data_IF_924852917560
#
_entry.id   IF_924852917560
#
_cell.length_a   1.000
_cell.length_b   1.000
_cell.length_c   1.000
_cell.angle_alpha   90.00
_cell.angle_beta   90.00
_cell.angle_gamma   90.00
#
_symmetry.space_group_name_H-M   'P 1'
#
loop_
_entity.id
_entity.type
_entity.pdbx_description
1 polymer ?
#
# COMPACT_ATOMS: atom_id res chain seq x y z
N UNK A 1 -23.74 48.42 18.88
CA UNK A 1 -23.49 48.13 19.68
C UNK A 1 -22.69 46.84 19.59
N UNK A 2 -21.60 46.42 18.84
CA UNK A 2 -20.15 46.18 19.28
C UNK A 2 -19.76 46.07 20.89
N UNK A 3 -19.03 44.52 20.22
CA UNK A 3 -18.22 43.73 21.39
C UNK A 3 -18.86 42.66 21.68
N UNK A 4 -18.51 41.55 21.64
CA UNK A 4 -16.98 41.04 22.22
C UNK A 4 -16.03 40.09 21.59
N UNK A 5 -14.91 40.22 21.46
CA UNK A 5 -13.51 39.84 21.54
C UNK A 5 -13.72 38.16 21.20
N UNK A 6 -12.97 37.70 20.03
CA UNK A 6 -12.54 36.72 19.39
C UNK A 6 -11.51 36.55 19.26
N UNK A 7 -10.89 36.42 21.19
CA UNK A 7 -9.31 36.08 20.89
C UNK A 7 -8.61 34.86 20.11
N UNK A 8 -7.67 35.69 19.69
CA UNK A 8 -6.46 34.98 19.25
C UNK A 8 -5.80 33.67 19.49
N UNK A 9 -5.45 32.66 19.33
CA UNK A 9 -4.52 31.49 19.54
C UNK A 9 -3.92 31.44 18.72
N UNK A 10 -2.69 31.63 18.72
CA UNK A 10 -1.26 31.49 17.67
C UNK A 10 -0.89 30.54 18.53
N UNK A 11 -0.47 29.09 18.04
CA UNK A 11 0.34 28.17 18.41
C UNK A 11 1.47 28.25 17.41
N UNK A 12 2.28 28.91 18.31
CA UNK A 12 3.63 28.16 17.58
C UNK A 12 3.69 27.17 17.74
N UNK A 13 4.27 25.95 16.43
CA UNK A 13 4.84 24.95 16.86
C UNK A 13 6.47 24.92 16.96
N UNK A 14 7.43 25.60 17.46
CA UNK A 14 8.84 25.05 17.50
C UNK A 14 9.00 23.58 17.14
N UNK A 15 9.17 22.91 16.38
CA UNK A 15 9.44 22.09 15.55
C UNK A 15 10.71 21.52 15.88
N UNK A 16 11.02 20.86 16.98
CA UNK A 16 12.52 20.16 17.38
C UNK A 16 13.15 19.31 16.29
N UNK A 17 13.86 19.37 15.43
CA UNK A 17 14.58 18.47 14.10
C UNK A 17 15.16 17.67 15.40
N UNK A 18 14.72 16.22 15.30
CA UNK A 18 15.16 15.35 15.57
C UNK A 18 16.28 14.76 14.99
N UNK A 19 17.50 14.94 15.11
CA UNK A 19 18.76 14.33 13.71
C UNK A 19 18.66 12.76 14.52
N UNK A 20 18.14 12.30 13.34
CA UNK A 20 18.69 10.87 13.15
C UNK A 20 20.20 10.54 13.52
N UNK A 21 20.96 9.70 14.05
CA UNK A 21 21.69 9.38 13.90
C UNK A 21 21.72 7.78 12.88
N UNK A 22 22.95 8.34 11.62
CA UNK A 22 23.07 7.10 11.12
C UNK A 22 23.66 5.97 11.35
N UNK A 23 23.51 5.11 11.13
CA UNK A 23 23.61 3.78 11.90
C UNK A 23 25.15 3.08 10.58
N UNK A 24 26.38 3.41 10.98
CA UNK A 24 27.42 2.76 10.98
C UNK A 24 27.55 1.24 11.45
N UNK A 25 27.19 0.80 10.85
CA UNK A 25 27.15 -0.62 11.11
C UNK A 25 28.69 -0.68 10.81
N UNK A 26 29.50 -1.03 12.06
CA UNK A 26 30.84 -2.05 12.13
C UNK A 26 30.60 -3.22 12.83
N UNK A 27 31.03 -4.01 11.99
CA UNK A 27 31.20 -5.23 11.95
C UNK A 27 32.17 -5.52 12.77
N UNK A 28 31.75 -6.25 14.18
CA UNK A 28 32.38 -6.69 14.95
C UNK A 28 33.60 -8.27 14.60
N UNK A 29 34.68 -7.91 14.69
CA UNK A 29 35.43 -9.04 14.06
C UNK A 29 34.80 -10.40 15.20
N UNK A 30 34.64 -11.07 14.68
CA UNK A 30 34.38 -12.60 15.46
C UNK A 30 35.58 -13.08 15.55
N UNK A 31 35.73 -13.42 16.82
CA UNK A 31 36.98 -13.80 17.32
C UNK A 31 37.01 -15.52 16.79
N UNK A 32 38.05 -15.32 15.74
CA UNK A 32 39.07 -16.37 15.35
C UNK A 32 39.91 -16.87 16.17
N UNK A 33 40.08 -17.84 17.07
CA UNK A 33 41.15 -18.68 17.60
C UNK A 33 42.16 -19.24 17.05
N UNK A 34 43.37 -19.13 17.02
CA UNK A 34 43.99 -20.07 15.95
C UNK A 34 44.91 -20.98 16.20
N UNK A 35 43.76 -21.89 17.49
CA UNK A 35 44.37 -23.04 17.59
C UNK A 35 43.62 -23.94 17.49
N UNK A 36 42.06 -23.96 16.87
CA UNK A 36 41.41 -24.79 16.42
C UNK A 36 41.56 -25.29 15.00
N UNK A 37 41.96 -26.64 15.02
CA UNK A 37 42.20 -26.95 13.42
C UNK A 37 40.97 -27.05 12.44
N UNK A 38 40.84 -26.37 11.36
CA UNK A 38 39.95 -26.31 10.66
C UNK A 38 39.20 -27.78 9.87
N UNK A 39 38.03 -27.91 10.27
CA UNK A 39 37.24 -28.88 9.93
C UNK A 39 38.10 -29.57 8.30
N UNK A 40 37.70 -30.89 8.53
CA UNK A 40 37.62 -31.74 6.99
C UNK A 40 37.32 -30.79 5.75
N UNK A 41 37.32 -30.21 4.78
CA UNK A 41 36.50 -30.12 4.10
C UNK A 41 36.20 -31.27 2.89
N UNK A 42 34.78 -31.15 2.50
CA UNK A 42 34.51 -32.20 1.95
C UNK A 42 35.04 -32.38 0.55
N UNK A 43 35.40 -33.35 0.05
CA UNK A 43 35.63 -33.56 -1.69
C UNK A 43 35.05 -32.61 -2.51
N UNK A 44 35.60 -31.66 -3.29
CA UNK A 44 35.01 -30.76 -4.31
C UNK A 44 34.42 -31.81 -5.25
N UNK A 45 32.74 -31.74 -5.38
CA UNK A 45 32.22 -31.79 -6.90
C UNK A 45 32.65 -31.52 -7.69
N UNK A 46 33.15 -31.87 -8.98
CA UNK A 46 33.49 -31.06 -10.08
C UNK A 46 32.20 -30.07 -10.25
N UNK A 47 33.19 -28.90 -11.05
CA UNK A 47 32.23 -27.71 -11.48
C UNK A 47 31.50 -28.11 -12.58
N UNK A 48 30.03 -28.01 -12.44
CA UNK A 48 28.73 -27.93 -13.61
C UNK A 48 29.17 -26.57 -14.28
N UNK A 49 29.51 -27.03 -15.86
CA UNK A 49 29.75 -25.75 -16.80
C UNK A 49 28.16 -25.15 -16.80
N UNK A 50 27.95 -24.37 -16.24
CA UNK A 50 26.91 -23.23 -16.45
C UNK A 50 27.45 -22.19 -17.11
N UNK A 51 26.57 -22.31 -18.15
CA UNK A 51 26.84 -21.75 -19.58
C UNK A 51 26.84 -20.16 -18.90
N UNK A 52 27.23 -19.07 -19.81
CA UNK A 52 27.29 -17.79 -18.91
C UNK A 52 25.83 -17.32 -19.50
N UNK A 53 25.89 -16.46 -18.62
CA UNK A 53 24.54 -15.64 -18.22
C UNK A 53 24.33 -14.45 -19.69
N UNK A 54 23.20 -14.57 -20.34
CA UNK A 54 23.26 -13.73 -21.46
C UNK A 54 23.47 -11.97 -20.57
N UNK A 55 24.06 -11.29 -21.56
CA UNK A 55 24.17 -9.74 -21.24
C UNK A 55 23.11 -8.96 -21.10
N UNK A 56 23.08 -8.09 -20.42
CA UNK A 56 21.96 -7.57 -20.07
C UNK A 56 21.52 -6.72 -21.38
N UNK A 57 20.82 -6.68 -21.91
CA UNK A 57 20.62 -5.94 -22.88
C UNK A 57 20.17 -4.16 -22.68
N UNK A 58 20.53 -3.61 -23.13
CA UNK A 58 20.42 -2.37 -23.17
C UNK A 58 19.79 -1.54 -23.19
N UNK A 59 19.29 -0.41 -22.12
CA UNK A 59 18.19 0.59 -22.45
C UNK A 59 18.22 1.55 -23.33
N UNK A 60 17.55 0.81 -24.63
CA UNK A 60 17.28 1.92 -25.65
C UNK A 60 16.00 3.21 -25.53
N UNK A 61 17.01 4.29 -25.50
CA UNK A 61 16.56 5.32 -25.21
C UNK A 61 15.31 5.96 -26.44
N UNK A 62 15.31 5.39 -27.34
CA UNK A 62 14.58 5.41 -28.13
C UNK A 62 13.36 4.72 -28.52
N UNK A 63 13.09 3.49 -27.85
CA UNK A 63 12.37 2.28 -27.99
C UNK A 63 10.95 2.95 -26.66
N UNK A 64 9.98 3.37 -26.74
CA UNK A 64 8.97 4.16 -26.21
C UNK A 64 8.57 2.35 -25.00
N UNK A 65 8.19 3.05 -23.88
CA UNK A 65 7.88 1.73 -22.55
C UNK A 65 7.15 1.00 -22.94
N UNK A 66 7.14 -0.55 -23.20
CA UNK A 66 6.05 -1.46 -23.58
C UNK A 66 4.54 -0.91 -22.85
N UNK A 67 3.39 -0.37 -23.33
CA UNK A 67 2.10 -0.04 -22.84
C UNK A 67 1.85 -0.92 -21.38
N UNK A 68 1.38 -0.42 -20.82
CA UNK A 68 1.09 -1.46 -18.90
C UNK A 68 0.38 -2.64 -19.47
N UNK A 69 1.11 -3.41 -19.15
CA UNK A 69 0.13 -4.86 -19.55
C UNK A 69 -1.59 -4.84 -19.21
N UNK A 70 -2.06 -5.19 -19.15
CA UNK A 70 -3.79 -5.25 -18.28
C UNK A 70 -3.37 -5.91 -17.24
N UNK A 71 -3.69 -5.41 -16.33
CA UNK A 71 -3.74 -5.98 -15.10
C UNK A 71 -4.03 -8.02 -15.26
N UNK A 72 -3.01 -8.32 -15.23
CA UNK A 72 -3.22 -9.87 -15.22
C UNK A 72 -4.22 -9.97 -13.74
N UNK A 73 -5.35 -10.46 -13.96
CA UNK A 73 -6.19 -10.96 -12.95
C UNK A 73 -5.46 -11.78 -12.04
N UNK A 74 -5.20 -11.76 -10.43
CA UNK A 74 -4.53 -12.54 -9.89
C UNK A 74 -5.06 -14.02 -9.88
N UNK A 75 -4.27 -14.95 -9.72
CA UNK A 75 -4.28 -16.05 -9.59
C UNK A 75 -5.40 -16.60 -8.87
N UNK A 76 -6.25 -16.49 -9.62
CA UNK A 76 -7.91 -17.44 -8.85
C UNK A 76 -7.58 -18.08 -7.41
N UNK A 77 -8.38 -17.83 -6.31
CA UNK A 77 -8.18 -18.84 -5.49
C UNK A 77 -8.01 -20.01 -5.68
N UNK A 78 -7.14 -21.26 -5.72
CA UNK A 78 -7.37 -22.45 -5.79
C UNK A 78 -8.48 -23.23 -5.15
N UNK A 79 -9.50 -23.43 -5.89
CA UNK A 79 -11.16 -23.53 -5.58
C UNK A 79 -11.56 -23.71 -4.11
N UNK A 80 -12.12 -22.95 -3.99
CA UNK A 80 -13.07 -23.10 -2.50
C UNK A 80 -14.14 -23.81 -3.09
N UNK A 81 -14.36 -25.19 -2.93
CA UNK A 81 -15.68 -25.63 -3.41
C UNK A 81 -16.23 -25.38 -1.89
N UNK A 82 -17.97 -25.07 -2.82
CA UNK A 82 -18.59 -24.37 -1.96
C UNK A 82 -19.24 -25.73 -1.07
N UNK A 83 -19.41 -26.57 -1.36
CA UNK A 83 -19.79 -27.74 -0.96
C UNK A 83 -18.84 -28.86 -0.25
N UNK A 84 -17.85 -28.37 -0.01
CA UNK A 84 -16.85 -29.27 0.95
C UNK A 84 -16.79 -28.09 2.39
N UNK A 85 -17.28 -28.97 3.45
CA UNK A 85 -17.35 -28.37 4.73
C UNK A 85 -15.20 -27.95 4.82
N UNK A 86 -15.50 -26.83 5.70
CA UNK A 86 -14.55 -26.54 6.04
C UNK A 86 -13.51 -27.71 6.77
N UNK A 87 -11.97 -28.17 7.14
CA UNK A 87 -11.66 -29.03 8.20
C UNK A 87 -11.92 -28.69 9.30
N UNK A 88 -11.91 -29.60 10.37
CA UNK A 88 -12.01 -28.83 11.82
C UNK A 88 -10.96 -28.03 12.21
N UNK A 89 -10.86 -27.14 13.34
CA UNK A 89 -9.69 -26.77 13.82
C UNK A 89 -9.11 -27.79 14.62
N UNK A 90 -7.72 -27.07 14.27
CA UNK A 90 -6.63 -28.23 15.03
C UNK A 90 -6.51 -27.83 16.41
N UNK A 91 -6.64 -28.83 17.82
CA UNK A 91 -7.10 -28.82 18.93
C UNK A 91 -6.14 -28.14 19.55
N UNK A 92 -5.33 -26.95 19.02
CA UNK A 92 -4.48 -26.20 19.16
C UNK A 92 -4.21 -24.67 18.97
N UNK A 93 -5.41 -24.40 17.90
CA UNK A 93 -4.81 -23.28 16.80
C UNK A 93 -5.39 -22.11 17.58
N UNK A 94 -5.00 -20.79 17.94
CA UNK A 94 -5.75 -20.21 18.78
C UNK A 94 -6.82 -19.52 17.82
N UNK A 95 -7.73 -18.79 18.64
CA UNK A 95 -9.20 -18.39 17.54
C UNK A 95 -8.72 -17.24 16.84
N UNK A 96 -8.98 -17.78 15.22
CA UNK A 96 -8.63 -17.03 14.43
C UNK A 96 -8.68 -15.33 14.92
N UNK A 97 -8.10 -13.71 14.83
CA UNK A 97 -8.60 -12.40 15.00
C UNK A 97 -9.89 -12.42 14.55
N UNK A 98 -10.30 -11.39 15.37
CA UNK A 98 -12.07 -11.20 14.96
C UNK A 98 -12.10 -10.09 13.58
N UNK A 99 -12.45 -11.76 12.65
CA UNK A 99 -13.04 -10.64 11.01
C UNK A 99 -12.95 -9.46 11.07
N UNK A 100 -13.10 -8.66 10.89
CA UNK A 100 -13.91 -7.34 10.90
C UNK A 100 -14.71 -7.62 9.23
N UNK A 101 -16.04 -7.68 9.47
CA UNK A 101 -16.80 -7.74 8.33
C UNK A 101 -16.73 -6.78 7.40
N UNK A 102 -16.11 -7.07 6.43
CA UNK A 102 -15.59 -6.33 5.35
C UNK A 102 -16.93 -6.09 4.65
N UNK A 103 -18.17 -5.51 5.13
CA UNK A 103 -18.89 -5.06 4.10
C UNK A 103 -17.92 -4.53 3.01
N UNK A 104 -17.11 -5.66 2.27
CA UNK A 104 -16.51 -5.16 1.03
C UNK A 104 -16.69 -4.18 0.39
N UNK A 105 -17.03 -2.70 0.24
CA UNK A 105 -17.13 -1.85 -0.40
C UNK A 105 -16.47 -2.05 -1.94
N UNK A 106 -17.30 -2.25 -3.02
CA UNK A 106 -16.44 -2.22 -4.37
C UNK A 106 -16.56 -0.61 -4.62
N UNK A 107 -15.09 -0.51 -4.29
CA UNK A 107 -14.91 1.32 -4.35
C UNK A 107 -14.72 1.34 -6.18
N UNK A 108 -14.40 -0.05 -6.84
CA UNK A 108 -13.97 0.19 -8.28
C UNK A 108 -15.58 0.81 -8.82
N UNK A 109 -16.84 0.07 -8.35
CA UNK A 109 -18.24 0.21 -8.84
C UNK A 109 -18.54 2.06 -8.69
N UNK A 110 -18.15 2.48 -6.94
CA UNK A 110 -18.62 3.39 -6.89
C UNK A 110 -17.07 4.38 -7.49
N UNK A 111 -16.11 4.07 -7.70
CA UNK A 111 -15.11 5.24 -9.11
C UNK A 111 -15.79 5.20 -10.58
N UNK A 112 -16.30 3.90 -10.58
CA UNK A 112 -16.91 3.92 -12.09
C UNK A 112 -18.13 5.28 -12.08
N UNK A 113 -18.87 5.02 -11.23
CA UNK A 113 -19.88 6.20 -11.02
C UNK A 113 -19.20 7.33 -10.92
N UNK A 114 -18.47 7.90 -10.28
CA UNK A 114 -17.85 9.01 -9.53
C UNK A 114 -17.28 9.58 -10.75
N UNK A 115 -16.28 9.08 -11.27
CA UNK A 115 -15.02 9.47 -12.12
C UNK A 115 -15.35 8.69 -13.81
N UNK A 116 -16.19 7.25 -13.77
CA UNK A 116 -16.29 6.89 -15.01
C UNK A 116 -14.90 5.84 -15.10
N UNK A 117 -13.82 5.69 -13.51
CA UNK A 117 -12.99 4.95 -13.25
C UNK A 117 -11.98 5.41 -13.87
N UNK A 118 -11.39 6.45 -13.88
CA UNK A 118 -10.91 7.57 -13.75
C UNK A 118 -10.23 7.83 -12.56
N UNK A 119 -8.90 7.07 -12.26
CA UNK A 119 -8.25 7.36 -10.89
C UNK A 119 -7.22 8.62 -11.34
N UNK A 120 -7.04 9.01 -11.96
CA UNK A 120 -6.34 10.20 -12.12
C UNK A 120 -7.17 11.40 -12.22
N UNK A 121 -8.26 11.42 -12.40
CA UNK A 121 -8.98 12.94 -13.05
C UNK A 121 -8.92 14.12 -12.01
N UNK A 122 -8.53 14.84 -12.82
CA UNK A 122 -8.42 16.58 -11.54
C UNK A 122 -8.91 17.76 -12.82
N UNK A 123 -10.30 17.61 -13.19
CA UNK A 123 -11.02 18.74 -13.96
C UNK A 123 -10.70 20.01 -13.63
N UNK A 124 -10.56 19.98 -12.16
CA UNK A 124 -10.69 21.90 -11.45
C UNK A 124 -11.62 22.29 -10.89
N UNK A 125 -12.77 21.28 -10.75
CA UNK A 125 -13.73 20.64 -10.10
C UNK A 125 -13.82 21.29 -8.55
N UNK A 126 -13.06 20.92 -7.83
CA UNK A 126 -13.14 21.43 -6.45
C UNK A 126 -12.65 19.45 -6.15
N UNK A 127 -12.97 18.84 -7.03
CA UNK A 127 -12.92 16.90 -6.42
C UNK A 127 -11.47 16.80 -7.29
N UNK A 128 -11.10 15.02 -6.91
CA UNK A 128 -10.27 15.16 -7.47
C UNK A 128 -10.37 13.62 -7.45
N UNK A 129 -9.37 12.45 -8.47
CA UNK A 129 -9.11 10.82 -8.21
C UNK A 129 -10.38 10.12 -9.08
N UNK A 130 -10.34 9.07 -8.28
CA UNK A 130 -11.43 7.86 -8.94
C UNK A 130 -12.51 8.13 -7.88
N UNK A 131 -12.74 8.64 -6.80
CA UNK A 131 -13.77 8.73 -5.82
C UNK A 131 -13.89 9.93 -5.32
N UNK A 132 -13.28 11.05 -6.37
CA UNK A 132 -13.98 12.30 -6.21
C UNK A 132 -13.92 12.93 -4.63
N UNK A 133 -12.56 12.57 -4.12
CA UNK A 133 -12.25 13.76 -3.32
C UNK A 133 -11.85 15.09 -3.25
N UNK A 134 -12.57 15.93 -2.12
CA UNK A 134 -12.22 16.85 -1.85
C UNK A 134 -10.31 17.11 -1.33
N UNK A 135 -9.98 18.33 -1.43
CA UNK A 135 -8.41 18.05 -0.72
C UNK A 135 -8.47 18.04 0.55
N UNK A 136 -9.95 18.61 1.41
CA UNK A 136 -10.33 19.04 3.07
C UNK A 136 -10.27 17.25 3.18
N UNK A 137 -10.77 16.75 2.41
CA UNK A 137 -11.49 15.14 3.01
C UNK A 137 -10.04 14.34 2.95
N UNK A 138 -9.29 14.45 1.84
CA UNK A 138 -8.16 13.59 1.43
C UNK A 138 -7.34 14.05 2.49
N UNK A 139 -7.04 15.37 3.20
CA UNK A 139 -6.03 15.30 4.11
C UNK A 139 -6.41 14.93 5.77
N UNK A 140 -8.07 14.83 5.80
CA UNK A 140 -8.55 15.12 7.38
C UNK A 140 -8.48 13.17 7.35
N UNK A 141 -8.41 12.39 6.17
CA UNK A 141 -8.32 10.86 6.24
C UNK A 141 -7.33 10.57 5.99
N UNK A 142 -5.89 11.27 5.88
CA UNK A 142 -4.48 10.82 6.17
C UNK A 142 -3.94 10.62 4.47
N UNK A 143 -4.92 11.23 3.45
CA UNK A 143 -3.87 11.41 2.25
C UNK A 143 -2.61 12.51 2.16
N UNK A 144 -1.81 12.55 1.36
CA UNK A 144 -1.02 13.12 1.40
C UNK A 144 -1.11 14.02 -0.52
N UNK A 145 -0.56 15.04 -0.34
CA UNK A 145 -0.61 15.56 -2.01
C UNK A 145 -1.88 15.65 -2.59
N UNK A 146 -2.40 15.51 -3.90
CA UNK A 146 -3.78 15.17 -4.71
C UNK A 146 -4.27 14.53 -4.84
N UNK A 147 -5.38 13.51 -4.85
CA UNK A 147 -5.95 12.60 -4.73
C UNK A 147 -5.59 11.91 -6.24
N UNK A 148 -5.77 12.81 -6.83
CA UNK A 148 -5.64 12.15 -8.46
C UNK A 148 -4.04 11.93 -8.93
N UNK A 149 -2.74 12.17 -7.92
CA UNK A 149 -1.80 12.16 -8.27
C UNK A 149 -1.53 10.79 -7.23
N UNK A 150 -2.34 10.35 -6.30
CA UNK A 150 -1.98 8.97 -5.79
C UNK A 150 -2.51 7.96 -6.07
N UNK A 151 -1.97 7.07 -5.93
CA UNK A 151 -2.34 5.33 -6.73
C UNK A 151 -3.76 4.87 -6.20
N UNK A 152 -4.85 4.16 -6.52
CA UNK A 152 -5.81 3.66 -6.98
C UNK A 152 -5.91 2.94 -5.66
N UNK A 153 -4.76 2.22 -4.86
CA UNK A 153 -4.79 1.88 -3.59
C UNK A 153 -4.31 2.69 -2.64
N UNK A 154 -3.84 3.75 -2.58
CA UNK A 154 -4.09 4.78 -1.71
C UNK A 154 -5.09 5.56 -1.53
N UNK A 155 -6.08 5.66 -2.49
CA UNK A 155 -7.02 6.26 -2.74
C UNK A 155 -8.37 5.36 -1.84
N UNK A 156 -8.40 4.09 -1.92
CA UNK A 156 -9.08 3.13 -1.77
C UNK A 156 -8.84 3.25 0.38
N UNK A 157 -7.26 3.15 0.12
CA UNK A 157 -7.19 3.55 1.75
C UNK A 157 -7.93 4.27 2.76
N UNK A 158 -7.62 6.08 1.65
CA UNK A 158 -8.25 6.79 2.29
C UNK A 158 -9.85 6.89 2.75
N UNK A 159 -10.38 5.86 1.55
CA UNK A 159 -11.88 5.68 1.32
C UNK A 159 -11.88 4.96 2.53
N UNK A 160 -11.41 3.74 2.84
CA UNK A 160 -11.87 3.10 4.33
C UNK A 160 -11.91 3.75 5.20
N UNK A 161 -10.81 4.73 5.44
CA UNK A 161 -11.04 5.62 6.64
C UNK A 161 -12.13 6.82 6.69
N UNK A 162 -12.82 7.10 5.75
CA UNK A 162 -13.77 8.02 5.10
C UNK A 162 -14.97 7.01 5.60
N UNK A 163 -15.02 5.85 5.03
CA UNK A 163 -16.09 4.65 5.57
C UNK A 163 -16.36 4.64 6.95
N UNK A 164 -15.26 4.80 7.64
CA UNK A 164 -15.00 4.35 9.27
C UNK A 164 -15.63 5.78 9.83
N UNK A 165 -15.64 6.76 9.23
CA UNK A 165 -15.74 8.01 10.01
C UNK A 165 -17.13 8.73 10.25
N UNK A 166 -17.47 8.54 8.53
CA UNK A 166 -18.88 9.00 8.06
C UNK A 166 -19.94 7.92 7.38
N UNK A 167 -19.02 6.96 7.40
CA UNK A 167 -20.46 5.75 7.00
C UNK A 167 -20.23 5.93 5.17
N UNK A 168 -20.82 4.65 4.34
CA UNK A 168 -21.56 5.01 2.80
C UNK A 168 -21.78 5.90 2.40
N UNK A 169 -22.49 6.99 3.40
CA UNK A 169 -23.29 8.45 3.17
C UNK A 169 -22.26 8.96 2.39
N UNK A 170 -20.61 9.16 2.98
CA UNK A 170 -20.06 10.15 2.21
C UNK A 170 -20.01 9.90 0.36
N UNK A 171 -20.41 9.06 0.15
CA UNK A 171 -20.88 8.93 -1.08
C UNK A 171 -22.77 8.48 -1.70
N UNK A 172 -23.07 9.40 -1.48
CA UNK A 172 -24.34 9.38 -1.35
C UNK A 172 -25.10 8.75 -2.67
N UNK A 173 -25.14 9.10 -3.98
CA UNK A 173 -25.44 8.68 -5.03
C UNK A 173 -24.58 7.38 -5.61
N UNK A 174 -23.80 7.09 -5.14
CA UNK A 174 -22.98 6.00 -5.96
C UNK A 174 -22.02 4.87 -4.75
N UNK A 175 -22.23 5.48 -3.49
CA UNK A 175 -22.04 4.34 -2.68
C UNK A 175 -22.96 3.29 -2.50
N UNK A 176 -24.16 3.08 -2.86
CA UNK A 176 -25.18 2.27 -3.36
C UNK A 176 -24.99 1.00 -4.27
N UNK A 177 -23.84 1.36 -5.62
CA UNK A 177 -23.59 0.62 -5.97
C UNK A 177 -22.23 -0.03 -5.83
N UNK A 178 -21.46 0.21 -4.81
CA UNK A 178 -20.79 -0.56 -3.89
C UNK A 178 -20.76 -1.43 -2.93
#
# INVERSE_FOLDING_TARGET
MKNVRKTLILAAITGTLVTVPSATATAEPMGFDPNVPPPPVPDALAPVDVPPAPAPAGFDPNVPPPPPAPDAPPPAPVGFDPNVPPPPPAPDAPPPPPVHKAYSVNWDAIAQCESGGNWGISTGNGFAGGLQFTSSTWHANGGSGSPASASREEQIRVAENVLHTQGIGAWPVCGRRG
#
